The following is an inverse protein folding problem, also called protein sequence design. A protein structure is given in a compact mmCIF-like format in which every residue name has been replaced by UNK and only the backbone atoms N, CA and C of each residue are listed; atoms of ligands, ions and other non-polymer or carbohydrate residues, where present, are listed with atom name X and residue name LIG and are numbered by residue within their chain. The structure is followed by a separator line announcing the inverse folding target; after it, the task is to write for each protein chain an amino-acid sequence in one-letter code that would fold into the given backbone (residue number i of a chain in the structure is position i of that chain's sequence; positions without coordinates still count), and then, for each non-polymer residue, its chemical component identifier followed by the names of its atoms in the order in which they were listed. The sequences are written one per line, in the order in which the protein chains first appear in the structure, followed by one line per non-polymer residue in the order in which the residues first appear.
data_IF_974957396103
#
_entry.id   IF_974957396103
#
_cell.length_a   1.000
_cell.length_b   1.000
_cell.length_c   1.000
_cell.angle_alpha   90.00
_cell.angle_beta   90.00
_cell.angle_gamma   90.00
#
_symmetry.space_group_name_H-M   'P 1'
#
loop_
_entity.id
_entity.type
_entity.pdbx_description
1 polymer ?
#
# COMPACT_ATOMS: atom_id res chain seq x y z
N UNK A 1 -0.20 -6.12 6.14
CA UNK A 1 -0.12 -5.40 5.63
C UNK A 1 -1.09 -4.40 6.88
N UNK A 2 -0.34 -2.86 7.06
CA UNK A 2 -1.11 -1.92 8.64
C UNK A 2 -1.80 -1.18 7.69
N UNK A 3 -3.18 -0.54 8.08
CA UNK A 3 -3.75 0.45 7.32
C UNK A 3 -3.81 1.26 8.76
N UNK A 4 -3.53 2.44 8.24
CA UNK A 4 -3.88 3.87 9.73
C UNK A 4 -4.82 4.87 9.00
N UNK A 5 -5.77 5.42 10.01
CA UNK A 5 -6.40 6.37 9.30
C UNK A 5 -5.88 7.61 9.46
N UNK A 6 -5.37 8.79 8.92
CA UNK A 6 -5.08 10.02 9.37
C UNK A 6 -5.96 11.06 8.71
N UNK A 7 -6.94 11.59 9.41
CA UNK A 7 -8.14 12.53 8.92
C UNK A 7 -9.01 11.54 8.13
N UNK A 8 -9.35 12.53 6.51
CA UNK A 8 -9.25 11.84 5.31
C UNK A 8 -8.62 11.34 4.48
N UNK A 9 -7.47 10.89 5.49
CA UNK A 9 -6.31 10.29 4.27
C UNK A 9 -6.02 8.72 5.05
N UNK A 10 -5.85 8.04 4.36
CA UNK A 10 -5.51 6.16 4.55
C UNK A 10 -4.39 6.00 4.08
N UNK A 11 -3.09 5.86 5.02
CA UNK A 11 -2.12 5.12 5.35
C UNK A 11 -1.90 3.74 4.95
N UNK A 12 -1.27 3.45 4.31
CA UNK A 12 -1.42 2.10 3.91
C UNK A 12 0.28 1.98 3.67
N UNK A 13 0.60 0.63 4.65
CA UNK A 13 1.35 0.22 4.69
C UNK A 13 1.60 -1.57 4.51
N UNK A 14 2.78 -1.93 3.73
CA UNK A 14 3.04 -3.62 3.61
C UNK A 14 4.29 -3.93 2.81
N UNK A 15 4.71 -5.00 2.92
CA UNK A 15 5.36 -6.14 2.30
C UNK A 15 5.12 -6.61 1.18
N UNK A 16 5.31 -6.36 -0.17
CA UNK A 16 5.10 -6.80 -1.43
C UNK A 16 5.87 -7.45 -1.85
N UNK A 17 5.82 -9.06 -2.04
CA UNK A 17 6.80 -10.00 -2.74
C UNK A 17 6.68 -9.86 -4.21
N UNK A 18 8.20 -9.41 -4.41
CA UNK A 18 8.86 -9.48 -5.79
C UNK A 18 9.91 -10.44 -6.17
N UNK A 19 9.97 -10.85 -6.99
CA UNK A 19 10.94 -11.98 -7.63
C UNK A 19 12.67 -11.67 -7.30
N UNK A 20 12.64 -10.13 -7.29
CA UNK A 20 14.25 -9.75 -7.02
C UNK A 20 14.59 -9.53 -5.45
N UNK A 21 13.64 -9.57 -4.54
CA UNK A 21 13.78 -10.22 -2.93
C UNK A 21 13.15 -10.82 -2.51
N UNK A 22 13.39 -11.56 -2.24
CA UNK A 22 12.85 -13.41 -1.03
C UNK A 22 12.23 -12.04 0.19
N UNK A 23 12.96 -11.23 0.73
CA UNK A 23 12.16 -10.19 1.78
C UNK A 23 11.21 -9.40 1.61
N UNK A 24 11.00 -9.66 0.04
CA UNK A 24 9.76 -8.35 -0.37
C UNK A 24 10.51 -6.97 -0.70
N UNK A 25 9.39 -5.96 -0.81
CA UNK A 25 9.64 -4.60 -0.42
C UNK A 25 8.34 -3.81 0.12
N UNK A 26 8.76 -3.60 1.38
CA UNK A 26 8.35 -2.45 2.19
C UNK A 26 7.87 -1.54 1.15
N UNK A 27 6.40 -1.22 1.53
CA UNK A 27 5.75 -0.33 0.25
C UNK A 27 5.15 0.40 1.98
N UNK A 28 4.79 2.18 1.29
CA UNK A 28 3.93 2.94 2.12
C UNK A 28 3.17 3.60 0.77
N UNK A 29 1.75 3.31 1.12
CA UNK A 29 0.91 4.36 0.25
C UNK A 29 0.32 5.15 1.17
N UNK A 30 0.02 6.64 0.64
CA UNK A 30 -0.93 7.36 1.27
C UNK A 30 -2.08 7.71 0.13
N UNK A 31 -3.12 7.18 0.89
CA UNK A 31 -4.72 7.45 -0.24
C UNK A 31 -5.41 8.55 0.37
N UNK A 32 -5.90 9.17 -0.76
CA UNK A 32 -7.28 10.45 -0.40
C UNK A 32 -8.49 9.60 -1.29
N UNK A 33 -9.29 8.59 -0.46
CA UNK A 33 -10.73 8.24 -0.62
C UNK A 33 -9.96 6.97 -1.29
N UNK A 34 -10.24 7.08 -2.61
CA UNK A 34 -9.20 5.93 -3.68
C UNK A 34 -8.43 6.24 -4.55
N UNK A 35 -7.83 7.48 -4.28
CA UNK A 35 -6.47 7.72 -4.95
C UNK A 35 -5.18 7.82 -4.52
N UNK A 36 -4.34 7.36 -5.12
CA UNK A 36 -2.87 7.64 -4.44
C UNK A 36 -2.35 8.70 -4.71
N UNK A 37 -2.30 9.64 -3.38
CA UNK A 37 -1.58 11.14 -3.39
C UNK A 37 -0.44 11.27 -3.22
N UNK A 38 0.10 9.66 -2.22
CA UNK A 38 1.83 9.78 -1.88
C UNK A 38 2.03 7.96 -1.56
N UNK A 39 3.30 7.80 -2.23
CA UNK A 39 3.87 6.54 -2.07
C UNK A 39 5.80 6.29 -1.93
N UNK A 40 5.60 5.71 -1.24
CA UNK A 40 7.12 5.43 -0.84
C UNK A 40 7.70 4.12 -0.93
N UNK A 41 8.53 3.26 -1.71
CA UNK A 41 9.25 2.25 -2.25
C UNK A 41 10.48 1.89 -1.98
N UNK A 42 10.55 0.70 -0.68
CA UNK A 42 12.28 0.20 -0.66
C UNK A 42 12.86 0.36 -1.95
N UNK A 43 12.90 0.04 -3.05
CA UNK A 43 13.06 0.02 -4.59
C UNK A 43 13.41 1.49 -4.94
N UNK A 44 13.29 2.47 -4.21
CA UNK A 44 13.93 3.94 -4.95
C UNK A 44 13.18 4.56 -5.90
N UNK A 45 12.29 3.90 -6.41
CA UNK A 45 11.17 4.58 -7.53
C UNK A 45 9.60 4.80 -6.86
N UNK A 46 9.57 5.85 -7.76
CA UNK A 46 7.93 6.45 -7.88
C UNK A 46 7.38 6.73 -8.98
N UNK A 47 6.63 6.35 -9.40
CA UNK A 47 5.62 5.35 -9.56
C UNK A 47 6.43 3.69 -9.95
N UNK A 48 5.75 2.76 -9.07
CA UNK A 48 6.93 1.76 -9.27
C UNK A 48 5.94 0.58 -8.79
N UNK A 49 5.96 -0.90 -9.72
CA UNK A 49 5.13 -1.71 -9.69
C UNK A 49 4.74 -2.08 -8.51
N UNK A 50 5.50 -1.96 -7.55
CA UNK A 50 5.38 -2.54 -5.57
C UNK A 50 3.94 -1.66 -5.35
N UNK A 51 3.91 -0.47 -5.86
CA UNK A 51 2.65 0.39 -5.52
C UNK A 51 1.63 0.00 -5.67
N UNK A 52 1.51 -0.01 -7.13
CA UNK A 52 0.39 -0.43 -7.52
C UNK A 52 -0.19 -2.08 -7.36
N UNK A 53 0.65 -2.73 -6.73
CA UNK A 53 0.55 -4.16 -6.16
C UNK A 53 -0.18 -4.04 -4.91
N UNK A 54 0.43 -2.87 -3.99
CA UNK A 54 0.17 -2.56 -2.56
C UNK A 54 -1.30 -2.25 -2.53
N UNK A 55 -1.62 -1.21 -3.67
CA UNK A 55 -2.83 -0.60 -4.22
C UNK A 55 -3.90 -1.61 -4.28
N UNK A 56 -3.63 -2.43 -5.26
CA UNK A 56 -4.61 -3.51 -5.68
C UNK A 56 -5.12 -4.31 -4.24
N UNK A 57 -4.03 -4.85 -3.58
CA UNK A 57 -4.27 -5.85 -2.99
C UNK A 57 -4.97 -4.89 -1.59
N UNK A 58 -4.84 -3.76 -1.49
CA UNK A 58 -5.57 -3.01 -0.56
C UNK A 58 -7.17 -2.44 -1.00
N UNK A 59 -7.25 -2.21 -2.29
CA UNK A 59 -8.34 -1.95 -2.48
C UNK A 59 -9.99 -3.71 -2.47
N UNK A 60 -9.34 -4.88 -3.14
CA UNK A 60 -9.32 -5.81 -2.74
C UNK A 60 -9.77 -6.01 -1.35
N UNK A 61 -8.62 -5.95 -0.50
CA UNK A 61 -9.10 -6.02 0.80
C UNK A 61 -10.36 -5.58 1.43
N UNK A 62 -10.56 -4.14 1.19
CA UNK A 62 -11.48 -3.02 1.14
C UNK A 62 -12.47 -3.43 1.03
N UNK A 63 -13.09 -4.41 -0.72
CA UNK A 63 -13.93 -4.62 -0.95
C UNK A 63 -14.52 -5.64 -0.28
N UNK A 64 -13.65 -6.46 -0.08
CA UNK A 64 -14.05 -8.05 0.91
C UNK A 64 -14.35 -7.46 2.39
N UNK A 65 -14.33 -5.95 2.53
CA UNK A 65 -14.39 -5.52 4.14
C UNK A 65 -13.80 -5.85 5.37
N UNK A 66 -12.58 -6.84 4.70
CA UNK A 66 -11.61 -7.21 5.77
C UNK A 66 -10.63 -6.35 6.55
N UNK A 67 -10.99 -4.09 5.90
CA UNK A 67 -9.85 -4.07 6.33
C UNK A 67 -9.83 -3.79 8.01
N UNK A 68 -8.96 -3.89 8.74
CA UNK A 68 -8.92 -3.55 9.94
C UNK A 68 -7.99 -2.63 10.61
N UNK A 69 -8.70 -1.23 11.10
CA UNK A 69 -7.60 -0.07 11.32
C UNK A 69 -6.93 -0.51 12.53
N UNK A 70 -5.17 -0.55 12.61
CA UNK A 70 -4.16 -0.56 13.22
C UNK A 70 -4.06 0.33 13.76
#
# INVERSE_FOLDING_TARGET
MIVRKLGDKVEVEGTVPARCSLSGFKVKIVLEGVRIVDGKCECGSYPCQHISKLYVRYMRYKNENKVKFG
#
